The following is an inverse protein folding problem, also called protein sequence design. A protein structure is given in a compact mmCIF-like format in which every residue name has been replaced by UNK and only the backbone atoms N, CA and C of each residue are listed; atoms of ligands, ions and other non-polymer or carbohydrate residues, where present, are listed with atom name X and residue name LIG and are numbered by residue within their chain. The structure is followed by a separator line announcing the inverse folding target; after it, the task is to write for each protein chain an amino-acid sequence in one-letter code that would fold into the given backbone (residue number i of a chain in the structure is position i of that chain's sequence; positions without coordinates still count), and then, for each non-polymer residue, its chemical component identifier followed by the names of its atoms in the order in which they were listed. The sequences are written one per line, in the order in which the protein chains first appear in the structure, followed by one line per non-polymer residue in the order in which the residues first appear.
data_IF_267215160275
#
_entry.id   IF_267215160275
#
_cell.length_a   1.000
_cell.length_b   1.000
_cell.length_c   1.000
_cell.angle_alpha   90.00
_cell.angle_beta   90.00
_cell.angle_gamma   90.00
#
_symmetry.space_group_name_H-M   'P 1'
#
loop_
_entity.id
_entity.type
_entity.pdbx_description
1 polymer ?
#
# COMPACT_ATOMS: atom_id res chain seq x y z
N UNK A 1 -0.10 0.88 -11.45
CA UNK A 1 0.66 -0.15 -10.41
C UNK A 1 2.54 0.08 -11.03
N UNK A 2 2.91 -0.44 -12.35
CA UNK A 2 3.50 -0.62 -12.88
C UNK A 2 5.40 0.40 -12.45
N UNK A 3 4.57 1.42 -12.18
CA UNK A 3 5.76 3.04 -12.09
C UNK A 3 6.89 1.99 -10.15
N UNK A 4 5.93 1.53 -9.19
CA UNK A 4 6.67 1.60 -8.37
C UNK A 4 7.48 -0.09 -8.57
N UNK A 5 7.12 -0.50 -9.26
CA UNK A 5 8.10 -1.68 -9.19
C UNK A 5 9.56 -1.40 -10.09
N UNK A 6 9.63 -0.56 -11.02
CA UNK A 6 10.41 -0.30 -12.12
C UNK A 6 10.88 -0.44 -10.87
N UNK A 7 11.22 0.83 -10.18
CA UNK A 7 12.74 1.81 -9.50
C UNK A 7 13.04 0.98 -8.03
N UNK A 8 12.27 -0.37 -7.39
CA UNK A 8 12.73 -1.08 -7.01
C UNK A 8 13.39 -2.56 -7.64
N UNK A 9 12.88 -2.22 -8.46
CA UNK A 9 13.50 -3.91 -9.56
C UNK A 9 14.86 -3.15 -9.62
N UNK A 10 15.19 -2.26 -10.38
CA UNK A 10 16.73 -1.63 -10.41
C UNK A 10 17.36 -1.39 -9.34
N UNK A 11 16.84 -1.02 -8.43
CA UNK A 11 17.50 -0.59 -7.14
C UNK A 11 18.15 -2.17 -6.60
N UNK A 12 17.43 -3.06 -6.15
CA UNK A 12 17.54 -4.37 -5.86
C UNK A 12 18.87 -5.07 -7.08
N UNK A 13 18.54 -5.05 -8.20
CA UNK A 13 20.17 -5.48 -9.08
C UNK A 13 20.59 -4.65 -9.00
N UNK A 14 21.31 -3.30 -8.49
CA UNK A 14 21.92 -2.47 -8.29
C UNK A 14 22.93 -2.88 -7.21
N UNK A 15 22.26 -3.34 -5.85
CA UNK A 15 22.86 -3.57 -4.94
C UNK A 15 23.00 -5.27 -4.48
N UNK A 16 23.17 -5.66 -5.41
CA UNK A 16 22.94 -7.54 -6.00
C UNK A 16 21.89 -8.36 -4.91
N UNK A 17 21.03 -8.00 -4.53
CA UNK A 17 20.00 -8.53 -3.86
C UNK A 17 19.70 -10.00 -4.29
N UNK A 18 19.78 -10.80 -3.31
CA UNK A 18 19.29 -12.62 -4.32
C UNK A 18 18.09 -12.59 -4.50
N UNK A 19 16.95 -11.78 -4.11
CA UNK A 19 15.86 -11.95 -5.06
C UNK A 19 15.65 -10.47 -5.47
N UNK A 20 14.41 -10.10 -6.09
CA UNK A 20 13.46 -9.59 -7.05
C UNK A 20 12.39 -8.72 -6.34
N UNK A 21 12.04 -7.78 -6.10
CA UNK A 21 10.40 -7.51 -5.76
C UNK A 21 9.78 -7.27 -6.68
N UNK A 22 9.21 -8.89 -6.74
CA UNK A 22 7.91 -9.39 -7.88
C UNK A 22 6.82 -9.47 -7.11
N UNK A 23 6.99 -9.72 -5.76
CA UNK A 23 5.35 -9.76 -5.17
C UNK A 23 4.87 -8.36 -4.96
N UNK A 24 3.45 -8.41 -4.84
CA UNK A 24 2.99 -6.73 -3.93
C UNK A 24 2.13 -6.86 -3.11
N UNK A 25 1.81 -8.15 -2.48
CA UNK A 25 1.25 -8.63 -1.41
C UNK A 25 0.47 -9.82 -0.83
N UNK A 26 -0.09 -9.58 -0.01
CA UNK A 26 -0.97 -11.28 0.29
C UNK A 26 -2.09 -11.12 0.24
N UNK A 27 -3.06 -11.83 -0.19
CA UNK A 27 -4.30 -12.31 -0.47
C UNK A 27 -4.62 -13.38 0.91
N UNK A 28 -5.63 -13.81 1.65
CA UNK A 28 -5.71 -14.89 2.53
C UNK A 28 -7.33 -14.65 1.38
N UNK A 29 -8.35 -13.73 1.55
CA UNK A 29 -9.12 -13.64 0.75
C UNK A 29 -9.94 -12.38 -0.06
N UNK A 30 -10.95 -12.04 -0.71
CA UNK A 30 -11.17 -10.94 -1.31
C UNK A 30 -11.52 -9.86 0.20
N UNK A 31 -11.75 -10.11 0.94
CA UNK A 31 -11.82 -9.32 2.46
C UNK A 31 -10.55 -8.99 3.63
N UNK A 32 -9.65 -9.94 2.91
CA UNK A 32 -8.25 -9.91 3.47
C UNK A 32 -7.29 -9.93 2.83
N UNK A 33 -6.72 -9.24 2.93
CA UNK A 33 -5.42 -8.41 1.83
C UNK A 33 -4.28 -7.67 2.23
N UNK A 34 -3.25 -7.43 2.33
CA UNK A 34 -2.63 -6.36 2.06
C UNK A 34 -1.64 -6.03 0.92
N UNK A 35 -1.22 -5.08 0.04
CA UNK A 35 -0.15 -4.76 -1.01
C UNK A 35 0.66 -3.78 -0.57
N UNK A 36 1.61 -4.06 -0.74
CA UNK A 36 3.27 -3.05 -0.30
C UNK A 36 4.09 -3.19 -1.54
N UNK A 37 4.63 -1.96 -1.34
CA UNK A 37 5.77 -1.70 -2.35
C UNK A 37 7.16 -0.97 -1.86
N UNK A 38 8.19 -1.69 -2.18
CA UNK A 38 9.75 -1.82 -1.72
C UNK A 38 10.15 -0.27 -1.87
N UNK A 39 10.29 0.60 -0.78
CA UNK A 39 10.91 1.97 -0.76
C UNK A 39 13.11 1.47 -0.58
N UNK A 40 13.31 0.67 -1.52
CA UNK A 40 14.87 0.78 -0.71
C UNK A 40 15.94 1.25 -0.87
N UNK A 41 15.70 2.65 -0.97
CA UNK A 41 16.80 3.54 -0.66
C UNK A 41 16.50 4.28 0.66
N UNK A 42 15.05 4.18 1.27
CA UNK A 42 14.56 4.42 2.66
C UNK A 42 14.80 3.33 3.22
N UNK A 43 15.16 2.31 2.81
CA UNK A 43 14.98 0.84 3.70
C UNK A 43 13.62 0.80 4.15
N UNK A 44 12.34 0.90 3.54
CA UNK A 44 10.73 1.02 3.84
C UNK A 44 10.24 0.66 3.04
N UNK A 45 9.12 -0.48 3.21
CA UNK A 45 8.29 -0.87 2.77
C UNK A 45 7.20 -0.48 3.25
N UNK A 46 6.16 -0.04 2.31
CA UNK A 46 5.15 0.82 2.65
C UNK A 46 3.58 -0.28 1.65
N UNK A 47 3.15 -0.42 2.85
CA UNK A 47 1.77 -0.71 2.61
C UNK A 47 0.68 0.28 2.22
N UNK A 48 0.45 -0.06 0.60
CA UNK A 48 0.13 0.98 -0.15
C UNK A 48 -1.91 1.15 -0.03
N UNK A 49 -2.32 -0.24 0.45
CA UNK A 49 -3.51 -0.33 0.20
C UNK A 49 -3.72 -1.71 1.31
N UNK A 50 -4.72 -1.97 2.22
CA UNK A 50 -5.17 -3.34 2.56
C UNK A 50 -6.31 -3.04 2.91
N UNK A 51 -7.02 -4.02 3.62
CA UNK A 51 -8.62 -4.89 3.42
C UNK A 51 -8.07 -5.77 4.83
N UNK A 52 -8.06 -5.27 6.19
CA UNK A 52 -8.25 -6.06 7.16
C UNK A 52 -9.62 -6.47 7.76
N UNK A 53 -9.81 -7.56 7.83
CA UNK A 53 -10.89 -8.15 9.06
C UNK A 53 -11.46 -7.68 9.53
N UNK A 54 -12.73 -6.96 9.96
CA UNK A 54 -13.55 -6.30 11.44
C UNK A 54 -13.38 -7.53 12.52
N UNK A 55 -13.14 -6.98 13.75
CA UNK A 55 -12.77 -7.84 14.63
C UNK A 55 -14.32 -7.95 15.20
N UNK A 56 -15.12 -6.98 14.95
CA UNK A 56 -16.34 -6.77 15.04
C UNK A 56 -17.50 -8.01 14.51
N UNK A 57 -17.04 -8.31 13.29
CA UNK A 57 -17.88 -9.09 11.91
C UNK A 57 -17.21 -10.59 12.02
N UNK A 58 -15.72 -10.70 12.78
CA UNK A 58 -14.75 -12.32 12.15
C UNK A 58 -14.33 -12.28 13.44
N UNK A 59 -14.39 -13.66 14.17
CA UNK A 59 -13.74 -13.49 15.79
C UNK A 59 -12.55 -13.75 15.52
N UNK A 60 -12.04 -14.03 14.49
CA UNK A 60 -10.64 -14.87 13.71
C UNK A 60 -9.88 -13.51 13.53
N UNK A 61 -10.04 -12.05 13.33
CA UNK A 61 -9.78 -10.93 12.80
C UNK A 61 -8.49 -10.58 13.29
N UNK A 62 -8.11 -10.73 14.42
CA UNK A 62 -6.97 -10.51 14.92
C UNK A 62 -5.87 -11.22 14.37
N UNK A 63 -5.97 -12.77 14.42
CA UNK A 63 -5.02 -13.77 13.66
C UNK A 63 -4.71 -13.78 12.10
N UNK A 64 -5.75 -13.82 11.11
CA UNK A 64 -5.77 -12.84 10.15
C UNK A 64 -4.95 -11.73 9.98
N UNK A 65 -5.06 -10.55 10.54
CA UNK A 65 -4.53 -9.26 10.12
C UNK A 65 -3.22 -9.73 10.76
N UNK A 66 -2.90 -10.52 11.78
CA UNK A 66 -1.11 -11.41 12.18
C UNK A 66 -0.42 -11.59 11.00
N UNK A 67 -1.28 -12.30 10.43
CA UNK A 67 -0.87 -13.61 9.26
C UNK A 67 0.06 -12.73 8.34
N UNK A 68 -1.44 -11.36 8.00
CA UNK A 68 -1.05 -10.09 6.46
C UNK A 68 0.08 -9.85 6.58
N UNK A 69 0.37 -9.25 8.06
CA UNK A 69 1.36 -7.99 8.43
C UNK A 69 3.04 -8.86 8.74
N UNK A 70 2.94 -10.61 9.16
CA UNK A 70 4.05 -11.27 8.88
C UNK A 70 4.57 -11.39 7.54
N UNK A 71 3.07 -11.64 6.44
CA UNK A 71 4.11 -11.38 5.16
C UNK A 71 4.73 -10.10 4.64
N UNK A 72 4.04 -9.36 5.22
CA UNK A 72 4.75 -7.87 5.19
C UNK A 72 6.19 -7.65 5.79
N UNK A 73 6.17 -8.38 7.21
CA UNK A 73 7.37 -8.13 7.22
C UNK A 73 8.59 -9.40 6.95
N UNK A 74 7.92 -10.34 6.22
CA UNK A 74 9.19 -11.82 5.77
C UNK A 74 9.72 -10.81 4.48
N UNK A 75 8.85 -10.50 3.88
CA UNK A 75 8.81 -9.55 2.66
C UNK A 75 9.51 -8.68 2.72
N UNK A 76 10.09 -7.47 3.93
CA UNK A 76 10.98 -6.72 4.28
C UNK A 76 12.25 -7.08 4.52
N UNK A 77 11.93 -8.07 5.27
CA UNK A 77 13.33 -9.27 5.55
C UNK A 77 14.12 -9.70 4.39
N UNK A 78 13.81 -10.30 3.40
CA UNK A 78 14.08 -10.17 2.56
C UNK A 78 15.00 -9.29 1.40
N UNK A 79 14.27 -8.25 1.55
CA UNK A 79 14.99 -6.71 1.11
C UNK A 79 16.15 -6.57 2.37
N UNK A 80 16.30 -6.73 3.64
CA UNK A 80 16.62 -5.79 4.61
C UNK A 80 16.14 -4.82 4.38
N UNK A 81 14.98 -4.89 4.86
CA UNK A 81 14.09 -3.16 4.75
C UNK A 81 13.96 -3.26 6.23
N UNK A 82 14.38 -1.94 7.29
CA UNK A 82 13.99 -2.03 8.50
C UNK A 82 12.82 -2.20 8.71
N UNK A 83 11.73 -1.05 8.55
CA UNK A 83 10.87 -0.52 8.95
C UNK A 83 9.45 -0.47 7.50
N UNK A 84 8.47 -1.44 8.37
CA UNK A 84 7.11 -1.48 7.85
C UNK A 84 6.31 -0.30 7.70
N UNK A 85 5.57 0.62 7.07
CA UNK A 85 4.83 1.68 6.93
C UNK A 85 3.37 1.63 6.45
N UNK A 86 2.36 2.05 7.18
CA UNK A 86 0.94 1.54 6.68
C UNK A 86 0.79 2.93 7.39
N UNK A 87 -0.33 3.83 6.06
CA UNK A 87 -0.78 4.42 5.92
C UNK A 87 -2.88 4.47 6.90
N UNK A 88 -3.58 5.45 7.30
CA UNK A 88 -4.51 4.91 7.72
C UNK A 88 -5.14 3.54 8.26
N UNK A 89 -3.71 3.62 9.42
CA UNK A 89 -4.10 1.88 10.18
C UNK A 89 -5.41 1.40 10.91
N UNK A 90 -6.26 0.83 10.31
CA UNK A 90 -7.19 0.18 10.21
C UNK A 90 -7.51 -0.03 12.38
N UNK A 91 -8.60 0.12 13.00
CA UNK A 91 -8.34 0.23 14.27
C UNK A 91 -8.42 -1.17 14.22
N UNK A 92 -8.59 -2.44 13.53
CA UNK A 92 -7.77 -3.71 14.51
C UNK A 92 -6.67 -4.01 14.48
N UNK A 93 -5.43 -2.85 14.11
CA UNK A 93 -4.31 -2.82 14.98
C UNK A 93 -3.95 -2.36 15.95
N UNK A 94 -5.07 -2.06 16.79
CA UNK A 94 -4.77 -1.69 18.01
C UNK A 94 -5.67 -2.59 19.14
N UNK A 95 -6.32 -3.54 18.45
CA UNK A 95 -6.19 -5.20 19.35
C UNK A 95 -5.10 -6.05 19.56
N UNK A 96 -5.44 -6.31 21.15
CA UNK A 96 -4.07 -7.10 22.36
C UNK A 96 -3.83 -7.65 21.38
N UNK A 97 -4.28 -8.83 20.71
CA UNK A 97 -3.71 -10.18 20.10
C UNK A 97 -2.44 -9.23 19.10
N UNK A 98 -3.04 -8.44 18.05
CA UNK A 98 -1.95 -7.92 17.18
C UNK A 98 -0.56 -6.86 17.70
N UNK A 99 -1.29 -6.13 18.89
CA UNK A 99 -0.07 -5.48 19.47
C UNK A 99 0.49 -6.37 20.50
N UNK A 100 0.51 -7.43 21.32
CA UNK A 100 1.26 -8.15 21.69
C UNK A 100 2.36 -9.45 20.70
N UNK A 101 2.07 -9.00 19.73
CA UNK A 101 2.86 -9.41 18.20
C UNK A 101 4.08 -8.47 17.72
N UNK A 102 3.36 -7.28 18.12
CA UNK A 102 4.01 -6.26 17.06
C UNK A 102 4.21 -5.12 17.50
N UNK A 103 5.82 -4.65 17.23
CA UNK A 103 6.02 -3.19 17.90
C UNK A 103 5.37 -1.84 16.93
N UNK A 104 4.14 -1.36 17.22
CA UNK A 104 3.55 -0.69 16.61
C UNK A 104 3.80 0.92 16.80
N UNK A 105 4.23 1.64 16.17
CA UNK A 105 4.28 3.16 16.56
C UNK A 105 3.37 3.69 15.44
N UNK A 106 2.22 4.36 16.48
CA UNK A 106 1.47 5.37 15.23
C UNK A 106 2.34 6.51 15.57
N UNK A 107 2.36 7.43 14.41
CA UNK A 107 2.95 8.71 14.66
C UNK A 107 2.69 10.08 13.56
N UNK A 108 2.41 11.20 13.63
CA UNK A 108 2.21 12.34 12.68
C UNK A 108 3.19 12.40 11.42
N UNK A 109 2.59 12.64 9.95
CA UNK A 109 3.56 12.43 8.76
C UNK A 109 3.91 13.78 8.62
N UNK A 110 5.18 13.57 8.30
CA UNK A 110 6.37 14.78 7.70
C UNK A 110 6.26 14.51 6.41
N UNK A 111 5.50 13.18 5.67
CA UNK A 111 5.74 13.76 4.51
C UNK A 111 4.35 13.21 3.51
N UNK A 112 4.24 14.33 2.51
CA UNK A 112 3.29 14.33 1.45
C UNK A 112 3.50 13.02 0.26
N UNK A 113 2.71 12.39 0.39
CA UNK A 113 3.05 11.24 -0.90
C UNK A 113 3.29 12.25 -2.44
N UNK A 114 4.36 12.38 -2.73
CA UNK A 114 4.32 12.75 -4.57
C UNK A 114 3.00 12.31 -5.12
N UNK A 115 2.54 13.31 -5.94
CA UNK A 115 1.53 13.61 -6.50
C UNK A 115 1.51 13.11 -7.64
N UNK A 116 0.24 12.02 -7.82
CA UNK A 116 -0.04 11.21 -9.09
C UNK A 116 -0.05 12.18 -10.40
N UNK A 117 0.64 11.81 -11.27
CA UNK A 117 0.72 11.88 -12.34
C UNK A 117 -0.43 11.90 -13.38
N UNK A 118 -1.80 12.66 -13.30
CA UNK A 118 -2.50 12.08 -14.40
C UNK A 118 -2.01 12.52 -15.97
N UNK A 119 -2.31 11.46 -16.62
CA UNK A 119 -2.24 11.03 -17.84
C UNK A 119 -3.43 11.61 -19.13
N UNK A 120 -3.57 12.47 -19.98
CA UNK A 120 -4.86 12.93 -20.33
C UNK A 120 -3.91 12.27 -21.46
N UNK A 121 -5.43 11.56 -22.48
CA UNK A 121 -5.00 10.95 -23.59
C UNK A 121 -4.91 11.51 -24.69
N UNK A 122 -3.93 11.97 -25.29
CA UNK A 122 -3.42 12.85 -26.46
C UNK A 122 -3.60 12.54 -27.52
N UNK A 123 -5.03 13.21 -27.90
CA UNK A 123 -5.51 12.56 -29.39
C UNK A 123 -6.94 12.55 -29.32
N UNK A 124 -7.63 13.65 -29.62
CA UNK A 124 -9.21 14.18 -30.44
C UNK A 124 -9.33 15.68 -30.03
N UNK A 125 -7.74 16.46 -30.66
CA UNK A 125 -8.29 17.94 -30.89
C UNK A 125 -8.90 17.60 -32.45
N UNK A 126 -10.04 17.81 -32.14
CA UNK A 126 -11.09 18.20 -33.22
C UNK A 126 -12.80 17.54 -32.82
N UNK A 127 -13.29 18.36 -32.10
CA UNK A 127 -14.79 19.04 -32.40
C UNK A 127 -15.26 19.65 -30.85
N UNK A 128 -16.13 20.93 -31.34
CA UNK A 128 -16.83 21.65 -30.70
C UNK A 128 -17.62 20.72 -29.79
N UNK A 129 -17.86 21.57 -28.50
CA UNK A 129 -19.51 20.96 -27.68
C UNK A 129 -19.22 20.72 -26.77
N UNK A 130 -18.93 21.20 -25.44
CA UNK A 130 -20.15 21.19 -23.80
C UNK A 130 -20.07 19.77 -23.89
N UNK A 131 -19.14 18.86 -23.54
CA UNK A 131 -20.09 17.91 -22.68
C UNK A 131 -19.24 17.97 -21.48
N UNK A 132 -19.46 18.52 -20.13
CA UNK A 132 -19.60 18.12 -18.62
C UNK A 132 -19.84 16.54 -18.88
N UNK A 133 -18.63 15.45 -19.04
CA UNK A 133 -18.28 14.49 -18.74
C UNK A 133 -18.31 14.81 -16.95
N UNK A 134 -18.84 14.11 -16.47
CA UNK A 134 -18.34 14.39 -15.18
C UNK A 134 -17.36 13.40 -14.94
N UNK A 135 -16.33 13.89 -14.45
CA UNK A 135 -14.87 12.80 -13.52
C UNK A 135 -15.83 11.50 -12.97
N UNK A 136 -14.73 10.90 -13.57
CA UNK A 136 -15.68 9.30 -13.24
C UNK A 136 -15.95 9.45 -11.09
N UNK A 137 -16.78 9.12 -10.48
CA UNK A 137 -17.12 9.25 -9.54
C UNK A 137 -16.24 8.44 -8.86
N UNK A 138 -15.17 8.21 -8.76
CA UNK A 138 -13.84 7.97 -7.81
C UNK A 138 -13.11 8.90 -8.37
N UNK A 139 -13.15 9.99 -9.06
CA UNK A 139 -12.37 11.28 -8.57
C UNK A 139 -12.79 12.55 -7.99
N UNK A 140 -14.73 12.24 -7.73
CA UNK A 140 -15.12 13.13 -7.26
C UNK A 140 -15.53 13.14 -5.44
N UNK A 141 -14.91 11.56 -5.15
CA UNK A 141 -14.95 11.08 -3.61
C UNK A 141 -13.85 11.76 -2.92
N UNK A 142 -14.03 12.98 -2.50
CA UNK A 142 -13.47 13.83 -1.57
C UNK A 142 -13.04 13.13 -0.04
N UNK A 143 -13.25 11.89 0.40
CA UNK A 143 -13.16 10.97 1.00
C UNK A 143 -11.60 10.19 0.73
N UNK A 144 -11.63 10.20 -0.66
CA UNK A 144 -10.22 9.36 -0.94
C UNK A 144 -8.87 10.38 -2.16
N UNK A 145 -9.17 11.56 -1.50
CA UNK A 145 -8.26 12.02 -1.56
C UNK A 145 -7.16 12.03 -0.48
N UNK A 146 -6.22 11.57 -0.65
CA UNK A 146 -5.18 11.76 -0.08
C UNK A 146 -4.96 13.17 0.42
N UNK A 147 -4.83 13.29 1.98
CA UNK A 147 -4.65 14.51 2.76
C UNK A 147 -3.26 14.25 3.01
#
# INVERSE_FOLDING_TARGET
MEWQFTSGVHFARAHGYAEIPVTCGAKLSEDAFVLWCHKLKEATLYIVRTRLPDPKLKANAAALTCLLLRAALEEAHKFQIKKVVMWDPPSVLSHEDVHNQFEIVVGDRDTSLSCARVFEKRGELDREEKSMTPLPEWLGNEKFCWV
#
